data_IF_978313392295
#
_entry.id   IF_978313392295
#
_cell.length_a   1.000
_cell.length_b   1.000
_cell.length_c   1.000
_cell.angle_alpha   90.00
_cell.angle_beta   90.00
_cell.angle_gamma   90.00
#
_symmetry.space_group_name_H-M   'P 1'
#
loop_
_entity.id
_entity.type
_entity.pdbx_description
1 polymer ?
#
# COMPACT_ATOMS: atom_id res chain seq x y z
N UNK A 1 -39.26 3.98 3.17
CA UNK A 1 -38.40 4.90 2.55
C UNK A 1 -37.43 3.89 1.97
N UNK A 2 -36.50 3.32 3.12
CA UNK A 2 -35.34 2.54 3.26
C UNK A 2 -35.45 1.27 2.05
N UNK A 3 -36.78 0.89 2.05
CA UNK A 3 -36.78 -0.47 0.78
C UNK A 3 -36.75 -0.06 -0.33
N UNK A 4 -37.21 1.41 -0.85
CA UNK A 4 -37.12 2.26 -2.02
C UNK A 4 -35.63 2.81 -2.34
N UNK A 5 -34.71 2.26 -1.28
CA UNK A 5 -33.45 3.04 -1.73
C UNK A 5 -32.37 1.93 -1.56
N UNK A 6 -32.29 1.21 -1.03
CA UNK A 6 -31.78 -0.05 -0.72
C UNK A 6 -31.84 -1.78 -0.54
N UNK A 7 -31.11 -2.56 -0.68
CA UNK A 7 -31.97 -4.14 -0.71
C UNK A 7 -30.76 -4.83 0.59
N UNK A 8 -30.03 -4.01 1.83
CA UNK A 8 -29.63 -4.48 2.96
C UNK A 8 -30.10 -3.80 4.28
N UNK A 9 -30.31 -4.49 5.31
CA UNK A 9 -30.28 -4.04 6.70
C UNK A 9 -29.48 -3.79 7.27
N UNK A 10 -29.39 -2.60 8.17
CA UNK A 10 -28.27 -1.91 9.08
C UNK A 10 -27.46 -1.08 8.29
N UNK A 11 -25.87 -1.00 8.27
CA UNK A 11 -25.28 0.32 7.28
C UNK A 11 -23.95 -0.93 6.84
N UNK A 12 -23.97 -0.11 6.08
CA UNK A 12 -22.30 -1.17 4.92
C UNK A 12 -21.30 -0.33 4.87
N UNK A 13 -20.71 -0.27 5.22
CA UNK A 13 -19.08 0.23 5.27
C UNK A 13 -18.80 0.47 3.66
N UNK A 14 -18.24 2.09 3.08
CA UNK A 14 -18.12 2.37 1.96
C UNK A 14 -16.59 2.97 2.26
N UNK A 15 -15.54 2.40 1.31
CA UNK A 15 -14.23 2.57 1.29
C UNK A 15 -13.71 3.38 0.45
N UNK A 16 -13.18 5.03 0.42
CA UNK A 16 -12.34 5.53 -0.43
C UNK A 16 -11.01 5.20 0.22
N UNK A 17 -10.25 5.42 -1.15
CA UNK A 17 -8.60 5.23 -0.64
C UNK A 17 -8.19 6.67 -1.01
N UNK A 18 -7.00 6.73 -0.15
CA UNK A 18 -6.21 7.91 -0.43
C UNK A 18 -4.41 7.57 -0.29
N UNK A 19 -3.74 8.28 -1.31
CA UNK A 19 -2.09 8.22 -1.20
C UNK A 19 -2.01 9.38 -0.27
N UNK A 20 -2.67 10.35 -0.21
CA UNK A 20 -2.02 11.28 1.02
C UNK A 20 -2.86 11.49 2.35
N UNK A 21 -2.43 11.91 2.68
CA UNK A 21 -3.15 12.15 4.53
C UNK A 21 -4.05 13.62 4.47
N UNK A 22 -5.23 12.51 5.40
CA UNK A 22 -6.54 13.73 5.34
C UNK A 22 -6.07 14.45 5.76
N UNK A 23 -4.80 15.31 6.63
CA UNK A 23 -4.32 16.77 6.51
C UNK A 23 -3.27 17.36 5.82
N UNK A 24 -3.35 16.46 4.82
CA UNK A 24 -2.13 17.00 3.63
C UNK A 24 -3.07 18.22 2.67
N UNK A 25 -2.61 19.16 2.89
CA UNK A 25 -3.04 20.57 2.02
C UNK A 25 -3.16 20.49 0.81
N UNK A 26 -2.33 19.17 0.12
CA UNK A 26 -2.52 18.82 -1.55
C UNK A 26 -3.39 17.76 -1.89
N UNK A 27 -4.42 17.69 -0.87
CA UNK A 27 -5.60 16.48 -1.33
C UNK A 27 -6.29 17.04 -1.86
N UNK A 28 -7.19 16.26 -2.53
CA UNK A 28 -8.01 16.35 -3.73
C UNK A 28 -9.07 15.79 -3.28
N UNK A 29 -10.12 16.30 -1.92
CA UNK A 29 -11.05 15.52 -1.92
C UNK A 29 -12.06 15.33 -2.62
N UNK A 30 -12.56 15.77 -3.72
CA UNK A 30 -13.24 15.09 -5.02
C UNK A 30 -13.33 14.30 -5.23
N UNK A 31 -11.82 14.10 -5.14
CA UNK A 31 -11.27 12.15 -5.83
C UNK A 31 -11.78 11.29 -4.57
N UNK A 32 -12.04 11.56 -3.29
CA UNK A 32 -12.30 10.82 -2.40
C UNK A 32 -14.49 10.82 -2.20
N UNK A 33 -14.96 12.01 -2.38
CA UNK A 33 -16.24 11.84 -2.45
C UNK A 33 -16.76 11.09 -3.72
N UNK A 34 -16.08 11.26 -5.15
CA UNK A 34 -16.67 10.41 -6.28
C UNK A 34 -16.30 9.29 -6.17
N UNK A 35 -15.28 8.21 -4.88
CA UNK A 35 -15.52 7.17 -4.94
C UNK A 35 -16.85 6.29 -4.09
N UNK A 36 -16.63 7.24 -3.19
CA UNK A 36 -18.05 6.81 -2.41
C UNK A 36 -19.41 7.28 -3.09
N UNK A 37 -19.73 8.29 -4.19
CA UNK A 37 -20.69 8.20 -4.62
C UNK A 37 -20.78 7.33 -5.68
N UNK A 38 -19.78 6.64 -5.99
CA UNK A 38 -20.01 5.17 -7.46
C UNK A 38 -20.02 4.18 -6.57
N UNK A 39 -20.18 3.99 -4.77
CA UNK A 39 -19.89 2.78 -4.63
C UNK A 39 -21.53 2.74 -4.11
N UNK A 40 -22.02 4.19 -3.66
CA UNK A 40 -23.58 4.58 -3.17
C UNK A 40 -24.54 3.85 -4.63
N UNK A 41 -24.16 4.39 -6.01
CA UNK A 41 -24.78 4.17 -6.70
C UNK A 41 -24.33 2.36 -7.40
N UNK A 42 -23.96 2.18 -6.75
CA UNK A 42 -23.60 0.30 -6.82
C UNK A 42 -24.44 0.06 -6.13
N UNK A 43 -25.00 0.35 -4.56
CA UNK A 43 -25.84 -0.35 -3.59
C UNK A 43 -27.09 0.20 -3.31
N UNK A 44 -27.41 1.19 -4.13
CA UNK A 44 -28.89 1.86 -4.09
C UNK A 44 -29.61 1.37 -5.31
N UNK A 45 -31.44 1.79 -5.27
CA UNK A 45 -31.72 1.05 -6.25
C UNK A 45 -32.16 2.35 -7.17
N UNK A 46 -32.03 2.04 -8.63
CA UNK A 46 -32.39 2.60 -9.92
C UNK A 46 -31.41 3.91 -9.39
N UNK A 47 -31.50 4.96 -10.11
CA UNK A 47 -30.59 5.95 -11.06
C UNK A 47 -30.77 7.55 -9.45
N UNK A 48 -31.25 7.54 -8.56
CA UNK A 48 -30.69 8.35 -7.26
C UNK A 48 -29.41 8.87 -7.60
N UNK A 49 -28.24 8.43 -7.20
CA UNK A 49 -27.51 9.17 -7.54
C UNK A 49 -26.99 10.44 -8.57
N UNK A 50 -27.54 9.77 -10.11
CA UNK A 50 -27.20 10.04 -10.96
C UNK A 50 -28.45 11.86 -11.10
N UNK A 51 -29.85 11.29 -10.59
CA UNK A 51 -30.68 12.28 -10.25
C UNK A 51 -30.02 13.40 -9.30
N UNK A 52 -29.14 13.42 -8.09
CA UNK A 52 -29.05 14.30 -7.21
C UNK A 52 -27.36 14.93 -7.74
N UNK A 53 -26.94 14.27 -8.40
CA UNK A 53 -25.64 14.56 -8.93
C UNK A 53 -25.94 16.52 -10.09
N UNK A 54 -25.01 17.13 -9.17
CA UNK A 54 -24.96 18.15 -10.76
C UNK A 54 -24.43 17.85 -11.59
N UNK A 55 -24.69 17.98 -13.06
CA UNK A 55 -24.53 17.40 -14.17
C UNK A 55 -25.08 18.39 -15.14
N UNK A 56 -25.73 19.54 -15.04
CA UNK A 56 -25.97 21.04 -15.98
C UNK A 56 -25.06 21.58 -16.74
N UNK A 57 -25.08 22.01 -17.52
CA UNK A 57 -24.16 23.54 -18.53
C UNK A 57 -23.22 23.96 -18.04
N UNK A 58 -23.81 24.22 -16.76
CA UNK A 58 -23.01 25.49 -15.97
C UNK A 58 -22.37 25.01 -14.94
N UNK A 59 -22.75 23.82 -14.43
CA UNK A 59 -22.26 23.31 -13.56
C UNK A 59 -20.32 23.27 -13.54
N UNK A 60 -19.80 23.48 -12.83
CA UNK A 60 -18.61 23.69 -11.97
C UNK A 60 -18.07 22.39 -11.60
N UNK A 61 -16.90 21.96 -10.86
CA UNK A 61 -16.84 21.04 -10.07
C UNK A 61 -16.59 21.63 -8.63
N UNK A 62 -16.89 22.69 -8.28
CA UNK A 62 -17.52 23.06 -7.35
C UNK A 62 -19.03 22.08 -6.96
N UNK A 63 -19.82 23.05 -7.83
CA UNK A 63 -21.24 22.43 -8.01
C UNK A 63 -21.43 20.80 -7.68
N UNK A 64 -20.48 20.07 -8.53
CA UNK A 64 -20.34 18.77 -8.64
C UNK A 64 -20.13 18.17 -7.20
N UNK A 65 -19.05 18.57 -6.51
CA UNK A 65 -18.89 18.36 -5.48
C UNK A 65 -19.75 18.66 -3.85
N UNK A 66 -20.12 19.89 -4.49
CA UNK A 66 -21.30 20.32 -3.48
C UNK A 66 -22.39 18.57 -3.09
N UNK A 67 -23.23 18.41 -4.54
CA UNK A 67 -23.90 17.50 -4.96
C UNK A 67 -23.65 16.20 -4.59
N UNK A 68 -22.11 15.86 -4.01
CA UNK A 68 -21.75 14.50 -3.90
C UNK A 68 -21.70 14.41 -2.57
N UNK A 69 -21.65 15.52 -1.82
CA UNK A 69 -21.29 15.52 -0.30
C UNK A 69 -22.67 15.21 -0.01
N UNK A 70 -23.60 15.99 -0.75
CA UNK A 70 -25.51 16.24 -0.55
C UNK A 70 -25.70 14.35 -0.34
N UNK A 71 -25.44 13.86 -1.72
CA UNK A 71 -25.65 12.67 -1.97
C UNK A 71 -25.13 11.55 -0.19
N UNK A 72 -24.02 12.13 0.36
CA UNK A 72 -23.21 11.37 1.08
C UNK A 72 -23.55 11.73 2.39
N UNK A 73 -24.41 13.12 2.49
CA UNK A 73 -25.05 13.05 3.94
C UNK A 73 -26.26 12.83 3.76
N UNK A 74 -27.22 12.80 2.70
CA UNK A 74 -28.39 12.18 2.88
C UNK A 74 -28.49 10.03 2.68
N UNK A 75 -27.68 9.91 2.75
CA UNK A 75 -26.82 8.50 2.32
C UNK A 75 -26.35 7.74 3.89
N UNK A 76 -25.88 8.56 4.44
CA UNK A 76 -25.06 8.39 6.18
C UNK A 76 -25.87 7.54 7.19
N UNK A 77 -27.52 7.49 6.99
CA UNK A 77 -27.96 6.76 8.01
C UNK A 77 -28.23 5.21 7.24
N UNK A 78 -27.54 4.57 5.77
CA UNK A 78 -27.36 3.44 5.41
C UNK A 78 -25.66 3.17 5.42
N UNK A 79 -25.04 4.15 5.12
CA UNK A 79 -23.91 3.75 4.84
C UNK A 79 -22.84 4.45 6.30
N UNK A 80 -21.69 3.85 6.33
CA UNK A 80 -19.99 4.65 7.33
C UNK A 80 -19.18 4.35 6.21
N UNK A 81 -18.83 5.59 5.70
CA UNK A 81 -17.92 6.59 4.96
C UNK A 81 -16.68 6.10 5.10
N UNK A 82 -15.34 5.41 4.93
CA UNK A 82 -13.99 4.66 5.92
C UNK A 82 -13.05 5.39 4.38
N UNK A 83 -12.03 6.45 5.08
CA UNK A 83 -11.24 6.70 4.17
C UNK A 83 -9.78 6.34 4.70
N UNK A 84 -9.15 5.10 4.00
CA UNK A 84 -8.05 4.98 4.37
C UNK A 84 -6.85 4.87 3.12
N UNK A 85 -6.20 5.47 4.01
CA UNK A 85 -4.46 6.10 3.84
C UNK A 85 -3.68 4.91 3.96
N UNK A 86 -3.16 4.58 2.15
CA UNK A 86 -2.34 3.38 2.03
C UNK A 86 -0.77 3.91 1.80
N UNK A 87 0.11 4.37 2.67
CA UNK A 87 1.37 4.68 2.59
C UNK A 87 1.73 3.53 2.78
N UNK A 88 2.15 2.32 1.08
CA UNK A 88 3.05 1.41 1.27
C UNK A 88 3.36 0.78 0.32
N UNK A 89 4.74 0.88 0.23
CA UNK A 89 5.49 0.60 -1.28
C UNK A 89 7.16 1.34 -1.47
N UNK A 90 8.09 0.28 -1.90
CA UNK A 90 9.18 0.68 -2.49
C UNK A 90 8.42 1.01 -3.91
N UNK A 91 8.52 2.16 -4.43
CA UNK A 91 8.23 2.58 -6.02
C UNK A 91 9.57 2.27 -6.92
N UNK A 92 10.28 2.40 -6.83
CA UNK A 92 11.87 1.61 -7.19
C UNK A 92 12.91 1.26 -6.69
N UNK A 93 13.75 0.86 -7.05
CA UNK A 93 14.77 0.09 -6.67
C UNK A 93 15.77 0.10 -7.80
N UNK A 94 16.50 0.63 -7.60
CA UNK A 94 18.29 0.98 -8.38
C UNK A 94 19.43 0.30 -7.90
N UNK A 95 19.85 -0.93 -8.81
CA UNK A 95 20.84 -1.47 -7.89
C UNK A 95 22.44 -1.17 -8.59
N UNK A 96 23.05 -0.47 -7.91
CA UNK A 96 24.70 0.32 -8.05
C UNK A 96 25.19 -0.85 -7.98
N UNK A 97 26.85 -0.31 -9.22
CA UNK A 97 27.81 -1.02 -9.06
C UNK A 97 27.58 -2.13 -10.48
N UNK A 98 28.81 -2.85 -10.62
CA UNK A 98 28.91 -4.04 -11.87
C UNK A 98 29.05 -5.03 -11.62
N UNK A 99 28.34 -5.83 -12.73
CA UNK A 99 28.41 -7.23 -12.43
C UNK A 99 29.25 -8.17 -11.54
N UNK A 100 30.93 -7.43 -11.98
CA UNK A 100 32.10 -7.92 -11.27
C UNK A 100 32.13 -7.82 -9.99
N UNK A 101 31.20 -6.27 -9.57
CA UNK A 101 31.68 -6.00 -8.30
C UNK A 101 30.72 -7.14 -7.23
N UNK A 102 29.33 -7.71 -7.75
CA UNK A 102 28.29 -8.18 -7.14
C UNK A 102 29.11 -9.49 -7.08
N UNK A 103 29.44 -10.27 -8.43
CA UNK A 103 30.55 -11.67 -8.24
C UNK A 103 31.67 -11.36 -6.77
N UNK A 104 32.02 -10.09 -6.93
CA UNK A 104 33.36 -9.92 -6.15
C UNK A 104 32.75 -10.19 -4.30
N UNK A 105 31.44 -9.41 -3.68
CA UNK A 105 30.76 -9.23 -2.71
C UNK A 105 29.99 -10.83 -2.54
N UNK A 106 29.61 -11.39 -3.78
CA UNK A 106 29.35 -13.10 -2.85
C UNK A 106 30.62 -14.05 -3.11
N UNK A 107 31.75 -13.56 -3.46
CA UNK A 107 32.87 -14.72 -3.14
C UNK A 107 33.66 -14.20 -2.07
N UNK A 108 33.26 -13.17 -1.67
CA UNK A 108 33.89 -12.63 -0.05
C UNK A 108 32.85 -12.85 1.12
N UNK A 109 31.25 -12.80 0.14
CA UNK A 109 30.79 -13.35 1.43
C UNK A 109 30.73 -14.72 2.11
N UNK A 110 31.46 -15.75 0.84
CA UNK A 110 31.42 -17.29 0.78
C UNK A 110 32.85 -17.48 1.85
N UNK A 111 33.40 -16.78 1.43
CA UNK A 111 35.27 -17.00 2.40
C UNK A 111 34.87 -16.87 3.79
N UNK A 112 33.52 -15.97 4.35
CA UNK A 112 33.49 -15.97 5.75
C UNK A 112 33.13 -17.00 6.10
N UNK A 113 32.47 -18.25 5.81
CA UNK A 113 32.15 -18.94 6.23
C UNK A 113 33.17 -19.87 7.28
N UNK A 114 34.58 -19.89 6.78
CA UNK A 114 35.36 -19.65 7.46
C UNK A 114 35.64 -19.83 9.23
N UNK A 115 34.93 -18.50 9.24
CA UNK A 115 35.34 -17.91 10.43
C UNK A 115 33.78 -18.34 11.22
N UNK A 116 33.30 -19.40 11.40
CA UNK A 116 32.18 -19.97 12.39
C UNK A 116 31.36 -19.11 11.56
N UNK A 117 31.08 -18.67 10.87
CA UNK A 117 29.71 -17.58 10.36
C UNK A 117 28.72 -18.40 9.16
N UNK A 118 29.04 -19.70 9.21
CA UNK A 118 28.35 -20.66 8.14
C UNK A 118 27.07 -20.64 8.22
N UNK A 119 26.40 -20.83 9.12
CA UNK A 119 25.05 -20.81 9.44
C UNK A 119 24.53 -19.24 8.61
N UNK A 120 25.17 -17.94 9.27
CA UNK A 120 24.66 -16.71 8.74
C UNK A 120 25.03 -16.67 7.00
N UNK A 121 25.88 -17.34 6.52
CA UNK A 121 25.98 -17.09 5.06
C UNK A 121 25.43 -17.76 4.63
N UNK A 122 25.20 -19.16 5.44
CA UNK A 122 24.00 -19.72 4.06
C UNK A 122 22.81 -18.97 4.00
N UNK A 123 22.25 -18.13 5.03
CA UNK A 123 21.29 -17.55 4.87
C UNK A 123 21.34 -16.42 3.93
N UNK A 124 22.61 -15.61 3.69
CA UNK A 124 22.78 -14.60 3.02
C UNK A 124 23.20 -14.70 1.75
N UNK A 125 24.11 -16.10 1.62
CA UNK A 125 24.25 -16.36 -0.02
C UNK A 125 23.02 -16.24 -1.25
N UNK A 126 21.97 -17.12 -1.11
CA UNK A 126 20.69 -16.66 -1.98
C UNK A 126 20.50 -15.45 -2.00
N UNK A 127 20.59 -14.39 -1.36
CA UNK A 127 20.10 -13.10 -1.87
C UNK A 127 21.07 -12.57 -2.22
N UNK A 128 22.60 -12.85 -2.45
CA UNK A 128 23.75 -12.16 -2.88
C UNK A 128 23.76 -13.07 -4.17
N UNK A 129 23.03 -13.90 -4.34
CA UNK A 129 22.83 -14.87 -5.89
C UNK A 129 21.77 -13.52 -6.70
N UNK A 130 20.82 -13.53 -6.28
CA UNK A 130 19.64 -12.68 -6.81
C UNK A 130 20.43 -11.17 -6.99
N UNK A 131 21.38 -10.44 -6.48
CA UNK A 131 22.25 -9.54 -6.70
C UNK A 131 22.91 -9.14 -8.07
N UNK A 132 23.68 -10.60 -7.72
CA UNK A 132 24.45 -10.84 -9.28
C UNK A 132 23.62 -11.05 -10.41
N UNK A 133 22.31 -11.64 -10.12
CA UNK A 133 21.32 -12.25 -11.36
C UNK A 133 21.01 -10.32 -12.05
N UNK A 134 20.67 -9.92 -10.85
CA UNK A 134 19.71 -8.35 -11.06
C UNK A 134 20.98 -7.28 -11.99
N UNK A 135 22.16 -7.39 -11.35
CA UNK A 135 22.96 -6.90 -12.19
C UNK A 135 23.28 -7.40 -13.50
N UNK A 136 23.24 -8.42 -13.82
CA UNK A 136 23.44 -9.24 -15.14
C UNK A 136 22.27 -8.76 -16.17
N UNK A 137 21.26 -8.26 -15.34
CA UNK A 137 20.25 -7.88 -16.19
C UNK A 137 18.96 -8.61 -15.98
N UNK A 138 18.78 -9.82 -15.36
CA UNK A 138 17.90 -11.12 -14.89
C UNK A 138 16.97 -10.64 -13.90
N UNK A 139 16.46 -9.54 -13.92
CA UNK A 139 15.90 -9.07 -12.35
C UNK A 139 14.29 -10.25 -12.23
N UNK A 140 14.51 -10.71 -10.98
CA UNK A 140 13.54 -11.73 -10.18
C UNK A 140 12.49 -10.42 -9.20
N UNK A 141 11.29 -10.14 -10.19
CA UNK A 141 10.79 -8.85 -9.09
C UNK A 141 10.23 -9.50 -8.43
N UNK A 142 9.73 -10.48 -7.38
CA UNK A 142 9.05 -11.15 -6.99
C UNK A 142 9.95 -11.09 -5.44
N UNK A 143 11.23 -11.96 -5.67
CA UNK A 143 12.84 -11.25 -5.21
C UNK A 143 12.37 -10.13 -4.46
N UNK A 144 12.82 -8.90 -5.02
CA UNK A 144 12.43 -7.64 -4.73
C UNK A 144 11.39 -6.98 -4.16
N UNK A 145 10.57 -7.39 -4.34
CA UNK A 145 9.23 -6.87 -3.95
C UNK A 145 8.83 -8.13 -2.28
N UNK A 146 9.43 -8.63 -2.58
CA UNK A 146 10.08 -9.19 -0.64
C UNK A 146 11.10 -8.87 0.28
N UNK A 147 11.83 -7.43 -0.50
CA UNK A 147 13.02 -7.09 0.37
C UNK A 147 12.61 -6.09 1.76
N UNK A 148 11.52 -5.72 1.67
CA UNK A 148 11.24 -5.15 3.31
C UNK A 148 9.73 -5.15 3.11
N UNK A 149 9.36 -5.52 4.71
CA UNK A 149 8.04 -5.63 5.08
C UNK A 149 7.93 -5.22 6.71
N UNK A 150 7.24 -4.21 6.87
CA UNK A 150 7.09 -3.84 8.31
C UNK A 150 5.56 -3.75 8.51
N UNK A 151 5.71 -4.76 10.15
CA UNK A 151 4.44 -5.01 10.38
C UNK A 151 4.06 -4.40 11.51
N UNK A 152 3.21 -3.37 11.64
CA UNK A 152 2.68 -2.58 12.68
C UNK A 152 1.57 -3.24 13.83
N UNK A 153 1.74 -3.89 14.21
CA UNK A 153 0.53 -4.70 15.40
C UNK A 153 -0.56 -3.66 16.13
N UNK A 154 -0.34 -2.61 15.92
CA UNK A 154 -0.88 -0.91 16.65
C UNK A 154 -0.75 -0.32 17.47
N UNK A 155 -1.00 0.76 17.96
CA UNK A 155 0.04 1.91 18.53
C UNK A 155 0.51 1.02 19.94
N UNK A 156 1.98 1.21 19.85
CA UNK A 156 2.99 0.54 21.20
C UNK A 156 3.26 -0.78 21.01
N UNK A 157 3.13 -1.93 19.44
CA UNK A 157 3.77 -2.61 19.26
C UNK A 157 5.45 -2.48 18.73
N UNK A 158 6.22 -2.99 19.16
CA UNK A 158 6.94 -2.79 18.30
C UNK A 158 7.04 -3.24 16.93
N UNK A 159 7.84 -1.89 16.06
CA UNK A 159 8.01 -2.77 14.47
C UNK A 159 8.67 -3.80 14.37
N UNK A 160 8.01 -4.45 13.66
CA UNK A 160 8.93 -6.18 13.72
C UNK A 160 8.69 -5.86 11.98
N UNK A 161 10.21 -5.58 11.46
CA UNK A 161 10.75 -5.79 10.27
C UNK A 161 10.69 -7.27 9.64
N UNK A 162 10.61 -7.70 8.52
CA UNK A 162 10.71 -8.73 7.88
C UNK A 162 11.22 -8.14 5.95
N UNK A 163 10.95 -9.95 5.48
CA UNK A 163 11.94 -9.48 4.29
C UNK A 163 13.49 -10.18 4.51
N UNK A 164 14.00 -9.98 3.37
CA UNK A 164 15.11 -10.60 3.00
C UNK A 164 16.33 -9.57 3.28
N UNK A 165 15.86 -8.60 3.45
CA UNK A 165 16.84 -7.30 4.47
C UNK A 165 17.72 -7.71 5.83
N UNK A 166 16.78 -8.22 6.52
CA UNK A 166 16.92 -8.70 8.02
C UNK A 166 18.41 -9.83 7.44
N UNK A 167 18.81 -10.16 6.71
CA UNK A 167 19.59 -11.39 6.48
C UNK A 167 20.61 -10.47 6.66
N UNK A 168 21.24 -9.51 5.99
CA UNK A 168 21.99 -8.73 6.22
C UNK A 168 22.74 -8.56 7.95
N UNK A 169 21.78 -8.63 8.79
CA UNK A 169 22.35 -8.47 9.92
C UNK A 169 22.38 -10.18 11.06
N UNK A 170 23.71 -10.45 10.71
CA UNK A 170 23.77 -11.84 11.70
C UNK A 170 23.70 -11.72 12.74
N UNK A 171 23.39 -10.61 13.96
CA UNK A 171 23.01 -10.25 15.25
C UNK A 171 21.99 -9.23 15.52
N UNK A 172 21.13 -9.59 16.54
CA UNK A 172 20.16 -8.57 16.91
C UNK A 172 21.09 -7.10 17.56
N UNK A 173 20.14 -6.63 18.68
CA UNK A 173 20.66 -5.65 19.10
C UNK A 173 21.59 -5.87 20.45
N UNK A 174 21.38 -7.34 20.54
CA UNK A 174 21.97 -7.65 22.30
C UNK A 174 23.14 -9.10 21.78
N UNK A 175 23.57 -8.75 20.25
CA UNK A 175 24.64 -9.40 19.70
C UNK A 175 24.14 -11.15 19.77
N UNK A 176 22.74 -11.44 20.22
CA UNK A 176 22.34 -12.47 20.06
C UNK A 176 21.89 -13.19 18.22
N UNK A 177 22.19 -14.68 17.70
CA UNK A 177 21.77 -14.53 16.88
C UNK A 177 20.39 -14.63 16.20
#
# INVERSE_FOLDING_TARGET
MRSYLIDFSGKQSLIAQSKKSLNDSTLVWGEIFSQFTEQIKKNVKGNLVELLTCNFSTTTSLEKIASEITIMETMKPYFEFIVIYIVCGIPEITLEGTPEDWEKVLAKARELKEYKLGWWISELEPVLEEFVKTSKGKVNKKFWCNMFKSHSKGCGSPEIIDGWIVKFFPYDKYGME
#
